data_IF_874131377221
#
_entry.id   IF_874131377221
#
_cell.length_a   1.000
_cell.length_b   1.000
_cell.length_c   1.000
_cell.angle_alpha   90.00
_cell.angle_beta   90.00
_cell.angle_gamma   90.00
#
_symmetry.space_group_name_H-M   'P 1'
#
loop_
_entity.id
_entity.type
_entity.pdbx_description
1 polymer ?
#
# COMPACT_ATOMS: atom_id res chain seq x y z
N UNK A 1 6.24 21.19 -23.28
CA UNK A 1 5.33 20.62 -23.48
C UNK A 1 4.81 18.71 -23.12
N UNK A 2 5.30 18.74 -21.74
CA UNK A 2 5.32 17.02 -21.55
C UNK A 2 4.09 16.80 -20.99
N UNK A 3 3.28 16.23 -21.71
CA UNK A 3 1.93 15.92 -21.42
C UNK A 3 2.20 14.04 -20.73
N UNK A 4 1.86 14.10 -19.24
CA UNK A 4 2.20 13.08 -18.40
C UNK A 4 0.43 12.77 -18.20
N UNK A 5 0.28 11.57 -18.89
CA UNK A 5 -1.25 10.92 -19.02
C UNK A 5 -0.83 10.07 -17.80
N UNK A 6 -0.63 9.63 -16.38
CA UNK A 6 -1.12 8.92 -15.60
C UNK A 6 -1.97 8.70 -15.16
N UNK A 7 -3.62 8.72 -15.72
CA UNK A 7 -5.43 8.46 -16.01
C UNK A 7 -5.26 7.20 -15.44
N UNK A 8 -5.49 6.85 -14.50
CA UNK A 8 -6.50 5.88 -14.01
C UNK A 8 -6.01 4.35 -14.72
N UNK A 9 -4.71 3.44 -14.53
CA UNK A 9 -4.47 2.17 -14.70
C UNK A 9 -3.63 1.19 -14.09
N UNK A 10 -3.43 1.58 -12.68
CA UNK A 10 -2.82 0.94 -11.62
C UNK A 10 -4.08 0.17 -10.67
N UNK A 11 -5.37 0.19 -10.84
CA UNK A 11 -6.65 -0.51 -9.74
C UNK A 11 -6.51 -2.48 -10.00
N UNK A 12 -6.05 -2.92 -11.38
CA UNK A 12 -6.02 -4.14 -11.43
C UNK A 12 -4.93 -5.27 -11.37
N UNK A 13 -3.66 -4.81 -11.36
CA UNK A 13 -2.72 -5.67 -11.28
C UNK A 13 -1.71 -5.95 -9.69
N UNK A 14 -2.12 -5.55 -8.59
CA UNK A 14 -1.47 -5.72 -7.80
C UNK A 14 -1.89 -6.52 -6.52
N UNK A 15 -3.13 -7.87 -6.97
CA UNK A 15 -3.18 -8.62 -5.98
C UNK A 15 -2.48 -9.94 -6.16
N UNK A 16 -2.04 -10.49 -7.31
CA UNK A 16 -1.02 -11.48 -7.21
C UNK A 16 0.16 -11.67 -6.13
N UNK A 17 0.23 -12.38 -5.30
CA UNK A 17 1.38 -12.36 -4.06
C UNK A 17 1.58 -11.31 -2.86
N UNK A 18 -0.01 -11.10 -2.05
CA UNK A 18 0.24 -10.81 -0.82
C UNK A 18 0.30 -12.53 -0.05
N UNK A 19 0.97 -13.66 0.11
CA UNK A 19 0.83 -14.37 1.03
C UNK A 19 0.45 -14.06 1.91
N UNK A 20 -1.18 -13.93 2.37
CA UNK A 20 -1.61 -13.46 3.76
C UNK A 20 -1.30 -14.79 4.50
N UNK A 21 -0.19 -14.50 5.31
CA UNK A 21 -0.10 -15.60 6.54
C UNK A 21 -0.81 -15.85 7.33
N UNK A 22 -1.76 -16.63 7.33
CA UNK A 22 -2.65 -17.31 7.99
C UNK A 22 -1.90 -17.07 9.68
N UNK A 23 -2.47 -16.70 10.09
CA UNK A 23 -2.30 -16.03 11.86
C UNK A 23 -2.48 -17.40 12.46
N UNK A 24 -1.89 -17.80 13.29
CA UNK A 24 -1.19 -18.87 14.35
C UNK A 24 -3.02 -19.34 14.85
N UNK A 25 -3.38 -20.44 14.60
CA UNK A 25 -4.82 -21.43 15.30
C UNK A 25 -5.09 -21.19 16.40
N UNK A 26 -5.99 -20.10 16.76
CA UNK A 26 -6.04 -19.51 18.13
C UNK A 26 -6.50 -17.86 18.25
N UNK A 27 -6.79 -17.03 17.53
CA UNK A 27 -6.74 -15.19 17.54
C UNK A 27 -8.41 -15.57 17.43
N UNK A 28 -8.77 -14.64 17.49
CA UNK A 28 -10.21 -13.71 17.37
C UNK A 28 -10.20 -12.86 15.70
N UNK A 29 -11.77 -12.90 15.33
CA UNK A 29 -11.82 -12.53 14.26
C UNK A 29 -10.94 -10.98 13.81
N UNK A 30 -11.36 -10.41 14.93
CA UNK A 30 -10.68 -8.86 14.86
C UNK A 30 -9.34 -8.85 15.06
N UNK A 31 -8.38 -9.92 16.09
CA UNK A 31 -7.23 -9.62 15.91
C UNK A 31 -6.54 -10.00 14.57
N UNK A 32 -7.10 -11.16 14.02
CA UNK A 32 -6.81 -11.64 12.52
C UNK A 32 -7.11 -10.34 11.35
N UNK A 33 -7.88 -9.60 12.02
CA UNK A 33 -8.06 -8.32 10.83
C UNK A 33 -7.00 -7.48 11.03
N UNK A 34 -6.84 -6.70 12.93
CA UNK A 34 -5.92 -6.07 12.89
C UNK A 34 -4.53 -6.69 12.22
N UNK A 35 -4.13 -7.65 12.58
CA UNK A 35 -2.78 -7.96 12.39
C UNK A 35 -2.96 -8.21 10.70
N UNK A 36 -3.63 -8.61 9.64
CA UNK A 36 -3.42 -8.59 8.43
C UNK A 36 -3.51 -7.11 7.93
N UNK A 37 -4.31 -6.15 8.46
CA UNK A 37 -4.26 -4.73 8.00
C UNK A 37 -2.36 -3.69 8.61
N UNK A 38 -2.17 -4.46 9.75
CA UNK A 38 -0.76 -4.40 10.01
C UNK A 38 0.24 -4.74 9.12
N UNK A 39 0.30 -5.83 8.75
CA UNK A 39 1.38 -6.64 8.00
C UNK A 39 0.79 -5.83 6.53
N UNK A 40 -0.04 -5.26 5.98
CA UNK A 40 -0.02 -4.98 4.98
C UNK A 40 0.31 -3.41 4.55
N UNK A 41 0.99 -3.13 5.93
CA UNK A 41 1.38 -1.99 5.91
C UNK A 41 0.40 -0.19 6.16
N UNK A 42 -0.66 -0.95 6.91
CA UNK A 42 -1.68 -0.01 7.58
C UNK A 42 -1.23 0.54 9.36
N UNK A 43 -1.45 2.07 9.38
CA UNK A 43 -1.71 2.24 10.78
C UNK A 43 -2.64 1.29 11.84
N UNK A 44 -1.77 1.55 12.98
CA UNK A 44 -2.42 1.02 13.57
C UNK A 44 -4.09 1.41 13.97
N UNK A 45 -3.90 3.04 14.31
CA UNK A 45 -5.54 2.94 14.50
C UNK A 45 -6.34 3.24 13.40
N UNK A 46 -5.69 2.65 12.03
CA UNK A 46 -6.28 2.70 10.54
C UNK A 46 -6.96 1.24 10.84
N UNK A 47 -6.38 0.97 11.79
CA UNK A 47 -6.65 -1.00 11.72
C UNK A 47 -7.57 -1.19 12.89
N UNK A 48 -7.63 -0.21 14.13
CA UNK A 48 -8.46 -0.07 15.44
C UNK A 48 -9.62 0.29 14.84
N UNK A 49 -9.59 1.41 13.87
CA UNK A 49 -10.84 2.13 13.41
C UNK A 49 -11.57 0.99 12.44
N UNK A 50 -11.35 0.79 11.30
CA UNK A 50 -11.88 -0.47 10.65
C UNK A 50 -12.08 -1.87 11.39
N UNK A 51 -11.67 -2.24 12.45
CA UNK A 51 -11.93 -3.25 13.56
C UNK A 51 -13.28 -2.74 14.51
N UNK A 52 -13.52 -1.70 14.74
CA UNK A 52 -14.30 -1.27 15.44
C UNK A 52 -15.93 -1.38 14.84
N UNK A 53 -15.59 -0.91 13.52
CA UNK A 53 -16.22 -0.85 12.34
C UNK A 53 -17.30 -1.81 11.74
N UNK A 54 -16.50 -3.02 12.00
CA UNK A 54 -16.71 -4.22 11.62
C UNK A 54 -17.17 -4.93 13.01
N UNK A 55 -17.20 -4.75 14.24
CA UNK A 55 -17.92 -4.95 15.40
C UNK A 55 -19.05 -4.36 15.54
N UNK A 56 -19.23 -2.38 14.86
CA UNK A 56 -20.81 -2.56 14.86
C UNK A 56 -21.37 -3.13 14.06
N UNK A 57 -21.36 -4.18 12.94
CA UNK A 57 -21.95 -4.48 11.58
C UNK A 57 -21.85 -3.35 11.05
N UNK A 58 -20.98 -2.29 10.60
CA UNK A 58 -21.03 -1.14 9.66
C UNK A 58 -20.08 -1.61 8.76
N UNK A 59 -20.29 -2.65 7.91
CA UNK A 59 -19.16 -3.47 6.70
C UNK A 59 -19.07 -2.34 5.59
N UNK A 60 -19.84 -1.68 5.36
CA UNK A 60 -20.07 -0.85 4.15
C UNK A 60 -18.16 0.55 4.59
N UNK A 61 -18.75 0.55 5.67
CA UNK A 61 -17.57 1.99 6.16
C UNK A 61 -16.55 1.37 6.10
N UNK A 62 -16.38 0.15 6.96
CA UNK A 62 -15.03 -0.67 7.07
C UNK A 62 -14.33 -0.96 5.61
N UNK A 63 -15.28 -1.10 4.75
CA UNK A 63 -14.50 -1.88 3.74
C UNK A 63 -14.11 -0.40 2.45
N UNK A 64 -14.75 0.52 3.09
CA UNK A 64 -14.56 1.99 2.44
C UNK A 64 -13.43 2.39 3.13
N UNK A 65 -12.98 2.70 4.29
CA UNK A 65 -11.95 2.67 5.12
C UNK A 65 -10.71 1.43 4.44
N UNK A 66 -10.41 0.34 4.57
CA UNK A 66 -10.18 -0.68 3.66
C UNK A 66 -9.12 0.37 2.39
N UNK A 67 -10.67 0.80 1.53
CA UNK A 67 -9.86 1.17 0.33
C UNK A 67 -9.28 2.25 -0.42
N UNK A 68 -9.52 3.73 1.53
CA UNK A 68 -9.21 4.36 1.27
C UNK A 68 -7.28 4.36 1.72
N UNK A 69 -7.20 3.19 3.05
CA UNK A 69 -6.07 2.84 2.73
C UNK A 69 -5.00 2.30 2.22
N UNK A 70 -5.65 1.66 0.99
CA UNK A 70 -5.18 1.23 -0.06
C UNK A 70 -4.82 2.31 -1.12
N UNK A 71 -5.32 3.39 -0.97
CA UNK A 71 -5.09 4.68 -2.05
C UNK A 71 -3.92 5.41 -1.54
N UNK A 72 -3.59 5.34 -0.34
CA UNK A 72 -2.18 5.99 0.69
C UNK A 72 -1.49 4.91 0.48
N UNK A 73 -1.20 3.94 0.73
CA UNK A 73 -0.60 2.97 0.19
C UNK A 73 0.28 2.52 -1.24
N UNK A 74 -0.98 2.95 -2.34
CA UNK A 74 -0.34 3.36 -3.56
C UNK A 74 0.55 4.83 -3.97
N UNK A 75 0.09 5.61 -3.10
CA UNK A 75 0.38 7.11 -3.27
C UNK A 75 2.32 6.87 -2.56
N UNK A 76 2.51 5.81 -1.79
CA UNK A 76 3.49 6.02 -0.90
C UNK A 76 4.78 4.96 -1.81
N UNK A 77 3.93 4.12 -2.55
CA UNK A 77 4.56 2.97 -3.14
C UNK A 77 5.20 4.50 -4.46
N UNK A 78 4.22 4.85 -5.12
CA UNK A 78 4.46 6.04 -6.22
C UNK A 78 5.86 6.67 -6.09
N UNK A 79 5.56 7.41 -4.74
CA UNK A 79 6.62 8.26 -4.12
C UNK A 79 8.03 7.30 -4.07
N UNK A 80 8.04 6.46 -3.82
CA UNK A 80 9.38 5.52 -3.60
C UNK A 80 9.81 5.02 -4.70
N UNK A 81 8.89 4.95 -5.84
CA UNK A 81 9.33 4.50 -7.08
C UNK A 81 10.03 5.92 -7.48
N UNK A 82 9.35 7.27 -7.80
CA UNK A 82 9.81 8.72 -8.12
C UNK A 82 11.35 8.40 -7.68
N UNK A 83 11.74 8.35 -6.26
CA UNK A 83 12.98 8.07 -5.67
C UNK A 83 13.95 7.77 -6.17
N UNK A 84 13.21 7.09 -6.60
CA UNK A 84 14.79 5.44 -7.29
C UNK A 84 14.91 5.73 -8.59
N UNK A 85 14.02 6.49 -9.40
CA UNK A 85 14.00 6.89 -10.81
C UNK A 85 14.86 7.68 -10.49
N UNK A 86 15.01 9.13 -9.38
CA UNK A 86 15.91 9.93 -9.57
C UNK A 86 17.40 9.72 -9.35
N UNK A 87 17.48 8.99 -8.48
CA UNK A 87 18.93 8.08 -8.01
C UNK A 87 19.24 7.47 -9.09
N UNK A 88 18.61 6.73 -9.86
CA UNK A 88 19.02 5.85 -11.28
C UNK A 88 19.52 6.78 -11.83
N UNK A 89 18.69 8.19 -12.46
CA UNK A 89 19.12 9.59 -13.04
C UNK A 89 20.68 9.55 -13.17
N UNK A 90 21.12 9.86 -11.73
CA UNK A 90 21.84 10.70 -11.17
C UNK A 90 23.51 9.83 -11.06
N UNK A 91 22.93 8.71 -10.83
CA UNK A 91 23.99 7.56 -11.21
C UNK A 91 24.13 7.89 -12.72
N UNK A 92 23.70 7.35 -13.38
CA UNK A 92 23.38 7.68 -15.45
C UNK A 92 24.78 8.69 -15.60
N UNK A 93 24.09 9.87 -14.78
CA UNK A 93 24.74 11.38 -15.18
C UNK A 93 26.14 11.00 -14.86
N UNK A 94 26.90 10.43 -13.90
CA UNK A 94 28.16 10.48 -13.12
C UNK A 94 28.80 9.17 -13.91
N UNK A 95 27.80 8.14 -14.16
CA UNK A 95 29.02 7.09 -14.76
C UNK A 95 29.19 7.53 -16.29
N UNK A 96 28.48 8.27 -16.81
CA UNK A 96 28.90 9.32 -17.83
C UNK A 96 29.92 10.44 -18.12
N UNK A 97 30.28 10.88 -16.70
CA UNK A 97 31.60 11.82 -16.14
C UNK A 97 32.89 10.68 -16.07
N UNK A 98 32.83 9.84 -15.21
CA UNK A 98 33.57 8.79 -15.23
C UNK A 98 34.61 8.02 -16.49
N UNK A 99 33.54 8.03 -17.60
CA UNK A 99 33.48 7.31 -18.95
C UNK A 99 34.15 8.42 -19.68
N UNK A 100 35.02 9.43 -19.42
CA UNK A 100 34.99 10.41 -20.27
C UNK A 100 36.42 10.49 -20.17
#
# INVERSE_FOLDING_TARGET
MIALPVKHKCIRLFVRKAEFRKGPAGMSEKEQLIQGLSDAGCNEEAAERISRLCEAGSYDEALHQMKVQRCALVEQMHESQRKVDYMDFLIRKQEKQIKK
#
